data_IF_060938984688
#
_entry.id   IF_060938984688
#
_cell.length_a   1.000
_cell.length_b   1.000
_cell.length_c   1.000
_cell.angle_alpha   90.00
_cell.angle_beta   90.00
_cell.angle_gamma   90.00
#
_symmetry.space_group_name_H-M   'P 1'
#
loop_
_entity.id
_entity.type
_entity.pdbx_description
1 polymer ?
#
# COMPACT_ATOMS: atom_id res chain seq x y z
N UNK A 1 -6.94 32.61 -50.76
CA UNK A 1 -7.41 31.83 -49.48
C UNK A 1 -7.42 30.76 -49.36
N UNK A 2 -6.99 29.65 -50.50
CA UNK A 2 -6.69 27.92 -49.84
C UNK A 2 -5.40 27.54 -49.94
N UNK A 3 -4.16 28.19 -50.55
CA UNK A 3 -3.07 27.75 -50.01
C UNK A 3 -2.14 27.99 -48.90
N UNK A 4 -2.59 29.22 -47.87
CA UNK A 4 -2.05 29.41 -47.04
C UNK A 4 -2.08 28.59 -45.94
N UNK A 5 -3.39 27.88 -46.03
CA UNK A 5 -3.16 26.62 -44.81
C UNK A 5 -2.75 25.42 -44.63
N UNK A 6 -1.98 25.42 -45.79
CA UNK A 6 -1.05 24.27 -46.00
C UNK A 6 0.73 24.02 -45.32
N UNK A 7 0.75 25.66 -45.50
CA UNK A 7 1.94 26.44 -44.66
C UNK A 7 2.07 25.89 -43.21
N UNK A 8 1.30 26.04 -42.29
CA UNK A 8 1.09 25.66 -40.81
C UNK A 8 1.39 24.06 -40.49
N UNK A 9 1.16 23.70 -41.64
CA UNK A 9 0.44 22.10 -40.73
C UNK A 9 2.63 21.35 -41.00
N UNK A 10 3.71 22.60 -41.79
CA UNK A 10 4.57 21.77 -42.01
C UNK A 10 5.91 22.60 -40.85
N UNK A 11 5.40 23.05 -39.60
CA UNK A 11 6.43 23.40 -38.84
C UNK A 11 6.20 22.48 -37.21
N UNK A 12 5.49 21.45 -37.03
CA UNK A 12 5.00 21.04 -35.99
C UNK A 12 5.46 19.65 -35.76
N UNK A 13 6.30 19.17 -36.93
CA UNK A 13 7.20 18.18 -36.41
C UNK A 13 8.31 17.52 -36.47
N UNK A 14 9.24 18.07 -35.29
CA UNK A 14 10.03 18.19 -34.85
C UNK A 14 9.95 18.05 -32.94
N UNK A 15 9.04 17.02 -32.78
CA UNK A 15 8.97 16.41 -31.09
C UNK A 15 10.08 15.63 -31.12
N UNK A 16 11.15 15.81 -30.39
CA UNK A 16 12.68 15.30 -29.57
C UNK A 16 11.69 13.87 -29.44
N UNK A 17 11.59 12.75 -29.84
CA UNK A 17 11.27 11.45 -28.98
C UNK A 17 12.21 10.97 -28.31
N UNK A 18 11.73 10.99 -26.67
CA UNK A 18 12.94 10.87 -25.73
C UNK A 18 12.74 9.00 -26.10
N UNK A 19 13.92 8.40 -25.80
CA UNK A 19 14.13 6.79 -25.81
C UNK A 19 14.00 6.35 -24.99
N UNK A 20 12.65 5.58 -24.26
CA UNK A 20 12.45 5.17 -23.03
C UNK A 20 13.13 3.96 -22.91
N UNK A 21 14.03 3.89 -21.92
CA UNK A 21 14.99 2.23 -21.39
C UNK A 21 14.09 1.61 -20.81
N UNK A 22 14.34 -0.12 -21.22
CA UNK A 22 13.46 -0.87 -20.15
C UNK A 22 14.63 -1.59 -19.60
N UNK A 23 13.96 -1.57 -18.34
CA UNK A 23 15.15 -1.89 -16.95
C UNK A 23 14.18 -2.99 -15.95
N UNK A 24 15.41 -3.29 -15.27
CA UNK A 24 14.94 -4.96 -14.59
C UNK A 24 15.41 -4.65 -13.20
N UNK A 25 14.64 -3.99 -11.90
CA UNK A 25 14.69 -4.27 -10.89
C UNK A 25 15.61 -5.81 -10.18
N UNK A 26 16.29 -5.39 -8.74
CA UNK A 26 16.71 -6.03 -7.82
C UNK A 26 15.97 -7.38 -7.96
N UNK A 27 14.58 -7.35 -7.81
CA UNK A 27 13.28 -8.55 -7.29
C UNK A 27 12.99 -9.11 -8.92
N UNK A 28 13.36 -8.72 -9.76
CA UNK A 28 13.18 -8.88 -11.10
C UNK A 28 11.79 -7.86 -11.76
N UNK A 29 11.37 -7.12 -11.27
CA UNK A 29 9.94 -6.12 -11.81
C UNK A 29 10.52 -5.50 -12.98
N UNK A 30 9.84 -5.52 -14.33
CA UNK A 30 10.29 -4.43 -15.40
C UNK A 30 9.98 -3.03 -14.96
N UNK A 31 11.10 -2.28 -14.92
CA UNK A 31 10.43 -0.88 -15.17
C UNK A 31 11.25 0.21 -16.21
N UNK A 32 10.65 1.20 -16.32
CA UNK A 32 10.63 2.01 -17.77
C UNK A 32 11.61 3.41 -16.85
N UNK A 33 12.52 3.77 -17.65
CA UNK A 33 13.42 4.82 -17.93
C UNK A 33 13.35 5.48 -18.52
N UNK A 34 13.58 7.09 -18.83
CA UNK A 34 14.43 7.79 -19.54
C UNK A 34 16.08 7.97 -19.61
N UNK A 35 16.33 7.79 -18.98
CA UNK A 35 18.00 7.29 -18.95
C UNK A 35 18.61 5.72 -18.66
N UNK A 36 19.32 5.50 -19.42
CA UNK A 36 19.54 3.96 -19.63
C UNK A 36 20.12 3.48 -18.34
N UNK A 37 19.62 2.37 -18.22
CA UNK A 37 19.97 1.29 -16.57
C UNK A 37 21.62 1.41 -16.97
N UNK A 38 22.23 1.50 -15.43
CA UNK A 38 23.42 1.40 -15.29
C UNK A 38 23.43 -0.13 -15.12
N UNK A 39 25.03 -0.85 -16.18
CA UNK A 39 25.05 -2.16 -15.80
C UNK A 39 26.54 -2.29 -15.52
N UNK A 40 26.54 -1.91 -14.22
CA UNK A 40 28.24 -1.93 -13.55
C UNK A 40 27.50 -3.34 -12.05
N UNK A 41 27.75 -4.36 -12.16
CA UNK A 41 28.70 -4.81 -11.17
C UNK A 41 29.39 -5.97 -12.01
N UNK A 42 30.30 -5.95 -12.78
CA UNK A 42 31.71 -6.31 -13.02
C UNK A 42 32.39 -5.36 -13.23
N UNK A 43 32.94 -5.67 -11.90
CA UNK A 43 34.76 -6.17 -11.39
C UNK A 43 35.70 -5.36 -11.10
N UNK A 44 35.47 -5.44 -8.95
CA UNK A 44 36.87 -5.49 -8.18
C UNK A 44 37.19 -4.29 -7.60
N UNK A 45 37.17 -3.90 -6.01
CA UNK A 45 38.32 -3.36 -5.81
C UNK A 45 38.45 -4.05 -3.93
N UNK A 46 39.08 -5.02 -3.77
CA UNK A 46 39.72 -5.49 -2.34
C UNK A 46 38.72 -4.90 -0.87
N UNK A 47 38.70 -6.47 -0.33
CA UNK A 47 38.16 -6.61 1.06
C UNK A 47 39.89 -6.67 2.18
N UNK A 48 39.36 -6.07 2.90
CA UNK A 48 39.52 -6.86 4.44
C UNK A 48 38.69 -6.37 5.31
N UNK A 49 37.66 -7.85 5.55
CA UNK A 49 37.24 -8.01 7.37
C UNK A 49 37.40 -6.83 8.41
N UNK A 50 36.80 -6.92 9.71
CA UNK A 50 35.86 -7.86 10.50
C UNK A 50 34.76 -7.76 11.09
N UNK A 51 34.17 -9.32 11.27
CA UNK A 51 33.60 -9.50 12.49
C UNK A 51 32.23 -8.49 13.02
N UNK A 52 31.50 -8.69 13.48
CA UNK A 52 31.19 -10.16 14.31
C UNK A 52 29.55 -10.34 14.46
N UNK A 53 29.17 -11.46 14.48
CA UNK A 53 27.67 -12.21 15.00
C UNK A 53 27.14 -11.24 16.07
N UNK A 54 25.82 -11.13 16.46
CA UNK A 54 25.33 -10.50 17.63
C UNK A 54 23.98 -10.76 17.35
N UNK A 55 23.11 -12.32 17.98
CA UNK A 55 22.10 -12.24 19.14
C UNK A 55 21.79 -11.41 19.84
N UNK A 56 20.78 -11.09 20.21
CA UNK A 56 20.22 -11.17 21.54
C UNK A 56 19.25 -11.75 21.38
N UNK A 57 18.95 -13.40 22.30
CA UNK A 57 18.68 -13.63 23.71
C UNK A 57 19.40 -13.57 24.47
N UNK A 58 18.82 -12.72 26.20
CA UNK A 58 18.63 -13.46 26.94
C UNK A 58 18.40 -13.42 28.25
N UNK A 59 17.18 -14.39 28.80
CA UNK A 59 16.70 -14.33 30.22
C UNK A 59 17.05 -13.89 31.54
N UNK A 60 16.57 -13.75 32.13
CA UNK A 60 16.74 -14.30 33.45
C UNK A 60 17.36 -13.37 34.58
N UNK A 61 16.05 -12.71 35.32
CA UNK A 61 15.74 -12.56 36.82
C UNK A 61 16.99 -11.83 37.60
N UNK A 62 16.71 -10.67 38.62
CA UNK A 62 16.71 -10.95 39.81
C UNK A 62 15.33 -9.86 40.75
N UNK A 63 15.52 -10.35 41.74
CA UNK A 63 14.30 -9.95 42.42
C UNK A 63 14.60 -8.49 43.18
N UNK A 64 13.10 -8.26 44.27
CA UNK A 64 12.98 -6.73 45.12
C UNK A 64 13.16 -5.59 44.15
N UNK A 65 11.95 -4.74 44.01
CA UNK A 65 11.39 -4.30 45.24
C UNK A 65 9.92 -3.43 45.02
N UNK A 66 9.11 -4.15 45.72
CA UNK A 66 7.83 -3.55 45.72
C UNK A 66 7.08 -2.50 45.78
N UNK A 67 6.22 -1.87 45.17
CA UNK A 67 5.76 -0.08 45.19
C UNK A 67 5.31 0.26 43.75
N UNK A 68 4.50 -0.77 43.16
CA UNK A 68 3.60 -0.03 41.86
C UNK A 68 2.63 -0.69 42.20
N UNK A 69 1.76 -0.94 42.64
CA UNK A 69 0.78 -1.63 42.88
C UNK A 69 -0.41 -1.01 43.24
N UNK A 70 -0.43 0.64 42.89
CA UNK A 70 -1.73 1.39 42.83
C UNK A 70 -2.04 2.52 42.36
N UNK A 71 -1.73 2.29 41.06
CA UNK A 71 -1.52 3.31 39.58
C UNK A 71 -2.39 2.40 38.55
N UNK A 72 -2.94 0.92 38.74
CA UNK A 72 -3.12 0.39 37.51
C UNK A 72 -4.83 -0.02 38.07
N UNK A 73 -5.49 0.49 38.04
CA UNK A 73 -6.96 0.41 38.67
C UNK A 73 -7.42 0.96 36.56
N UNK A 74 -8.14 -0.17 35.77
CA UNK A 74 -8.81 0.02 35.10
C UNK A 74 -10.60 -0.29 35.59
N UNK A 75 -11.46 0.22 36.08
CA UNK A 75 -12.77 0.49 36.47
C UNK A 75 -13.08 -0.44 34.93
N UNK A 76 -13.78 -2.11 35.28
CA UNK A 76 -14.86 -2.33 34.80
C UNK A 76 -15.67 -1.41 34.75
N UNK A 77 -15.78 -0.72 33.33
CA UNK A 77 -17.59 -0.43 33.19
C UNK A 77 -17.62 -1.14 31.45
N UNK A 78 -18.64 -2.30 31.46
CA UNK A 78 -19.51 -3.04 30.84
C UNK A 78 -20.75 -2.77 31.42
N UNK A 79 -21.73 -1.77 30.83
CA UNK A 79 -23.03 -2.74 30.22
C UNK A 79 -23.52 -2.53 28.85
N UNK A 80 -23.71 -2.71 27.80
CA UNK A 80 -25.09 -4.25 27.97
C UNK A 80 -24.69 -4.39 26.43
N UNK A 81 -25.58 -5.73 26.14
CA UNK A 81 -25.46 -5.91 24.77
C UNK A 81 -27.34 -5.86 24.78
N UNK A 82 -27.45 -4.98 23.88
CA UNK A 82 -29.07 -4.93 23.63
C UNK A 82 -29.55 -4.96 22.44
N UNK A 83 -29.78 -6.46 22.45
CA UNK A 83 -30.43 -6.89 21.06
C UNK A 83 -31.51 -6.24 20.96
N UNK A 84 -31.69 -5.86 19.55
CA UNK A 84 -33.08 -6.02 18.95
C UNK A 84 -32.95 -5.03 17.60
N UNK A 85 -33.06 -5.91 16.47
CA UNK A 85 -33.32 -5.95 15.06
C UNK A 85 -32.94 -5.19 13.77
N UNK A 86 -32.43 -6.02 12.80
CA UNK A 86 -31.71 -5.32 11.52
C UNK A 86 -32.73 -4.38 10.65
N UNK A 87 -32.43 -3.00 10.68
CA UNK A 87 -32.61 -1.99 9.82
C UNK A 87 -31.59 -1.01 9.47
N UNK A 88 -31.35 -0.86 8.16
CA UNK A 88 -30.36 -0.69 6.78
C UNK A 88 -29.03 0.28 7.74
N UNK A 89 -28.31 0.22 8.39
CA UNK A 89 -27.14 0.95 8.83
C UNK A 89 -26.74 2.06 7.58
N UNK A 90 -27.21 2.81 7.86
CA UNK A 90 -26.82 3.90 6.55
C UNK A 90 -24.91 3.92 7.74
N UNK A 91 -24.22 3.19 7.45
CA UNK A 91 -22.66 3.65 7.94
C UNK A 91 -22.33 5.28 7.50
N UNK A 92 -22.34 6.27 8.41
CA UNK A 92 -21.66 7.60 7.84
C UNK A 92 -20.51 7.35 7.32
N UNK A 93 -20.37 7.01 5.97
CA UNK A 93 -18.98 7.26 5.21
C UNK A 93 -18.10 8.48 5.56
N UNK A 94 -17.34 8.04 6.55
CA UNK A 94 -16.16 8.97 6.88
C UNK A 94 -15.75 9.21 5.35
N UNK A 95 -15.85 10.12 4.32
CA UNK A 95 -15.43 9.74 2.75
C UNK A 95 -14.03 10.92 2.71
N UNK A 96 -13.58 10.78 3.93
CA UNK A 96 -12.10 12.15 4.33
C UNK A 96 -11.34 10.74 4.36
N UNK A 97 -11.13 9.67 4.90
CA UNK A 97 -9.77 8.46 5.54
C UNK A 97 -9.49 7.80 4.22
N UNK A 98 -9.82 7.29 3.16
CA UNK A 98 -9.35 6.43 1.87
C UNK A 98 -9.05 7.56 0.52
N UNK A 99 -8.01 7.11 -0.21
CA UNK A 99 -7.51 7.14 -0.99
C UNK A 99 -6.69 5.96 -2.15
N UNK A 100 -7.24 6.44 -3.32
CA UNK A 100 -6.94 5.44 -4.06
C UNK A 100 -5.54 5.04 -4.48
N UNK A 101 -4.53 4.94 -4.03
CA UNK A 101 -3.21 4.56 -4.09
C UNK A 101 -2.47 3.68 -4.76
N UNK A 102 -3.40 2.40 -5.11
CA UNK A 102 -3.08 1.17 -6.23
C UNK A 102 -3.29 -0.06 -6.24
N UNK A 103 -3.78 0.23 -4.54
CA UNK A 103 -4.03 -1.04 -4.03
C UNK A 103 -5.24 -1.57 -4.62
N UNK A 104 -5.14 -3.25 -4.84
CA UNK A 104 -6.09 -3.92 -5.86
C UNK A 104 -6.33 -4.98 -5.12
N UNK A 105 -5.81 -5.66 -3.97
CA UNK A 105 -6.11 -6.56 -3.40
C UNK A 105 -6.22 -7.05 -1.67
N UNK A 106 -7.38 -7.94 -1.18
CA UNK A 106 -7.64 -7.68 0.41
C UNK A 106 -6.56 -7.93 1.24
N UNK A 107 -5.05 -8.58 0.93
CA UNK A 107 -4.18 -8.27 2.12
C UNK A 107 -3.98 -7.18 2.36
N UNK A 108 -4.38 -6.22 1.64
CA UNK A 108 -3.82 -4.56 1.54
C UNK A 108 -4.99 -3.70 2.11
N UNK A 109 -5.76 -3.99 2.34
CA UNK A 109 -6.75 -3.44 3.16
C UNK A 109 -6.87 -3.67 4.47
N UNK A 110 -7.27 -2.86 5.54
CA UNK A 110 -7.37 -2.94 7.01
C UNK A 110 -8.85 -3.27 7.32
N UNK A 111 -10.13 -2.71 6.30
CA UNK A 111 -11.20 -2.95 7.01
C UNK A 111 -12.02 -3.11 6.06
N UNK A 112 -13.91 -3.71 6.38
CA UNK A 112 -14.72 -3.61 5.27
C UNK A 112 -15.19 -2.86 4.60
N UNK A 113 -15.00 -1.73 5.28
CA UNK A 113 -15.55 -0.29 4.41
C UNK A 113 -14.40 0.75 3.89
N UNK A 114 -12.81 0.73 3.98
CA UNK A 114 -11.99 0.76 2.95
C UNK A 114 -12.23 -0.55 2.11
N UNK A 115 -12.38 -1.23 2.05
CA UNK A 115 -12.82 -2.27 1.10
C UNK A 115 -13.61 -2.15 0.05
N UNK A 116 -14.79 -1.62 0.47
CA UNK A 116 -16.00 -0.69 -0.24
C UNK A 116 -15.97 0.33 -0.62
N UNK A 117 -14.95 1.12 0.57
CA UNK A 117 -14.45 2.16 -0.71
C UNK A 117 -13.58 2.31 -1.90
N UNK A 118 -12.86 1.06 -2.12
CA UNK A 118 -12.30 1.01 -3.22
C UNK A 118 -12.79 0.41 -4.61
N UNK A 119 -13.63 -0.55 -3.89
CA UNK A 119 -14.33 -1.13 -5.11
C UNK A 119 -15.45 -0.12 -6.02
N UNK A 120 -15.46 0.87 -5.05
CA UNK A 120 -16.84 1.62 -5.54
C UNK A 120 -16.12 3.11 -6.06
N UNK A 121 -14.92 3.34 -5.62
CA UNK A 121 -14.29 4.80 -6.15
C UNK A 121 -12.88 4.82 -6.42
N UNK A 122 -12.28 3.74 -6.66
CA UNK A 122 -11.13 3.39 -7.19
C UNK A 122 -11.33 2.40 -8.26
N UNK A 123 -10.21 2.36 -9.27
CA UNK A 123 -10.21 1.57 -10.68
C UNK A 123 -9.43 0.85 -10.20
N UNK A 124 -9.66 -0.71 -11.46
CA UNK A 124 -8.81 -1.51 -11.33
C UNK A 124 -8.27 -2.61 -10.03
N UNK A 125 -9.50 -2.62 -8.97
CA UNK A 125 -9.89 -3.09 -8.26
C UNK A 125 -10.21 -4.72 -8.29
N UNK A 126 -9.46 -5.88 -7.54
CA UNK A 126 -9.58 -7.14 -7.55
C UNK A 126 -10.03 -7.86 -6.53
N UNK A 127 -10.94 -7.22 -5.84
CA UNK A 127 -11.08 -7.67 -4.43
C UNK A 127 -12.74 -7.98 -4.17
N UNK A 128 -13.45 -7.78 -5.36
CA UNK A 128 -14.60 -8.50 -5.14
C UNK A 128 -14.69 -9.89 -6.36
N UNK A 129 -14.72 -10.95 -6.30
CA UNK A 129 -14.41 -11.86 -7.18
C UNK A 129 -15.65 -12.30 -7.63
N UNK A 130 -16.74 -12.25 -7.27
CA UNK A 130 -18.32 -13.04 -7.45
C UNK A 130 -19.10 -11.54 -7.73
N UNK A 131 -18.74 -10.39 -8.06
CA UNK A 131 -19.55 -9.16 -7.96
C UNK A 131 -20.60 -9.02 -7.44
N UNK A 132 -20.42 -9.71 -6.39
CA UNK A 132 -22.33 -8.97 -5.57
C UNK A 132 -22.03 -7.47 -4.84
N UNK A 133 -20.49 -7.16 -4.66
CA UNK A 133 -20.31 -5.82 -4.16
C UNK A 133 -19.87 -6.01 -2.57
N UNK A 134 -19.91 -7.32 -2.47
CA UNK A 134 -19.29 -7.35 -1.07
C UNK A 134 -17.42 -7.34 -0.87
N UNK A 135 -16.54 -7.03 -1.30
CA UNK A 135 -15.27 -7.12 -1.12
C UNK A 135 -14.38 -7.78 0.01
N UNK A 136 -13.50 -8.77 -0.41
CA UNK A 136 -12.75 -9.14 1.02
C UNK A 136 -13.74 -10.10 1.92
N UNK A 137 -14.66 -10.53 1.85
CA UNK A 137 -15.35 -11.59 2.38
C UNK A 137 -14.77 -12.67 3.69
N UNK A 138 -13.72 -13.13 2.47
CA UNK A 138 -12.98 -13.95 3.55
C UNK A 138 -12.21 -13.41 4.79
N UNK A 139 -11.72 -11.71 4.50
CA UNK A 139 -10.89 -11.51 5.29
C UNK A 139 -10.99 -9.85 6.18
N UNK A 140 -11.95 -9.24 6.05
CA UNK A 140 -12.30 -7.88 6.40
C UNK A 140 -13.94 -7.94 6.65
N UNK A 141 -14.74 -8.22 5.75
CA UNK A 141 -16.59 -8.58 5.49
C UNK A 141 -17.06 -10.41 5.63
N UNK A 142 -16.83 -10.22 7.35
CA UNK A 142 -17.11 -11.78 7.58
C UNK A 142 -18.56 -10.90 8.51
#
# INVERSE_FOLDING_TARGET
>A
MKTLFLAFFLLYTTGSIAAVYKCTDTKGGIVYSDRPCSTDAKNKTKEPQPSTQVKPEPSLTSKAADKIKSFFRPDSHLPNQTNSTPSPKGHEYNSQRFVCDGRIYCSQMTSCEEATFFINHCPNTKMDGNYDGIPCEKQWCR
#
